data_IF_331452273721
#
_entry.id   IF_331452273721
#
_cell.length_a   1.000
_cell.length_b   1.000
_cell.length_c   1.000
_cell.angle_alpha   90.00
_cell.angle_beta   90.00
_cell.angle_gamma   90.00
#
_symmetry.space_group_name_H-M   'P 1'
#
loop_
_entity.id
_entity.type
_entity.pdbx_description
1 polymer ?
#
# COMPACT_ATOMS: atom_id res chain seq x y z
N UNK A 1 -14.74 15.82 -8.71
CA UNK A 1 -16.26 15.60 -8.47
C UNK A 1 -16.71 14.01 -8.78
N UNK A 2 -15.83 13.09 -9.14
CA UNK A 2 -16.09 11.57 -9.11
C UNK A 2 -15.21 10.39 -8.43
N UNK A 3 -14.07 11.44 -7.37
CA UNK A 3 -13.35 10.50 -6.49
C UNK A 3 -14.45 9.84 -5.26
N UNK A 4 -15.59 10.24 -5.17
CA UNK A 4 -16.41 10.07 -3.69
C UNK A 4 -17.45 8.65 -4.59
N UNK A 5 -17.55 8.83 -5.80
CA UNK A 5 -18.45 7.41 -5.87
C UNK A 5 -17.80 5.77 -5.96
N UNK A 6 -16.53 5.81 -5.92
CA UNK A 6 -15.75 4.61 -6.43
C UNK A 6 -15.19 4.52 -4.91
N UNK A 7 -15.35 5.24 -3.67
CA UNK A 7 -14.08 5.16 -2.46
C UNK A 7 -15.45 5.08 -1.21
N UNK A 8 -16.93 5.17 -1.39
CA UNK A 8 -17.85 5.62 -0.34
C UNK A 8 -17.67 4.62 0.93
N UNK A 9 -17.42 3.26 0.72
CA UNK A 9 -17.08 2.59 1.82
C UNK A 9 -15.94 2.04 2.23
N UNK A 10 -14.89 2.80 1.86
CA UNK A 10 -13.22 2.96 2.06
C UNK A 10 -12.71 4.21 2.76
N UNK A 11 -13.35 5.23 2.27
CA UNK A 11 -12.78 6.68 2.59
C UNK A 11 -12.78 6.65 4.00
N UNK A 12 -13.41 6.18 4.88
CA UNK A 12 -13.53 6.60 6.50
C UNK A 12 -12.55 5.85 6.68
N UNK A 13 -12.23 4.54 6.48
CA UNK A 13 -11.08 3.52 6.77
C UNK A 13 -9.88 4.37 6.66
N UNK A 14 -9.85 4.59 5.07
CA UNK A 14 -8.18 5.13 4.81
C UNK A 14 -8.12 6.52 5.54
N UNK A 15 -9.03 7.00 5.89
CA UNK A 15 -8.91 8.82 6.52
C UNK A 15 -8.40 8.36 8.20
N UNK A 16 -9.41 7.54 8.54
CA UNK A 16 -8.67 7.26 9.85
C UNK A 16 -7.05 6.96 9.81
N UNK A 17 -6.99 5.36 8.70
CA UNK A 17 -5.59 5.28 9.24
C UNK A 17 -4.76 6.23 8.84
N UNK A 18 -4.98 6.72 8.29
CA UNK A 18 -3.63 8.72 7.82
C UNK A 18 -3.33 9.10 8.69
N UNK A 19 -4.67 9.79 9.11
CA UNK A 19 -4.58 10.40 10.23
C UNK A 19 -3.83 9.96 11.70
N UNK A 20 -4.13 8.53 11.71
CA UNK A 20 -3.70 7.60 12.80
C UNK A 20 -1.96 7.80 13.18
N UNK A 21 -1.76 7.33 11.55
CA UNK A 21 -0.71 7.58 11.14
C UNK A 21 -0.07 8.86 11.44
N UNK A 22 -0.53 9.84 10.89
CA UNK A 22 0.36 11.54 11.53
C UNK A 22 0.04 11.71 13.09
N UNK A 23 -0.57 11.03 14.34
CA UNK A 23 -0.04 11.37 15.21
C UNK A 23 1.24 10.70 15.37
N UNK A 24 1.84 9.80 14.63
CA UNK A 24 2.90 9.05 15.35
C UNK A 24 4.34 10.15 14.43
N UNK A 25 5.71 10.19 14.73
CA UNK A 25 6.11 11.14 14.14
C UNK A 25 7.12 10.03 12.88
N UNK A 26 6.61 10.66 11.76
CA UNK A 26 7.00 9.95 10.53
C UNK A 26 8.77 10.85 10.75
N UNK A 27 9.20 8.99 9.58
CA UNK A 27 10.40 8.76 10.37
C UNK A 27 11.53 10.26 8.93
N UNK A 28 10.46 10.40 7.94
CA UNK A 28 11.03 12.22 7.35
C UNK A 28 9.54 12.67 6.85
N UNK A 29 9.86 13.96 5.95
CA UNK A 29 9.28 15.15 5.64
C UNK A 29 8.31 14.63 4.52
N UNK A 30 8.48 13.48 3.52
CA UNK A 30 7.84 12.84 2.11
C UNK A 30 7.07 12.24 2.92
N UNK A 31 6.93 11.21 3.98
CA UNK A 31 6.02 10.27 4.67
C UNK A 31 5.12 11.24 5.08
N UNK A 32 5.57 12.37 5.97
CA UNK A 32 4.29 13.31 6.47
C UNK A 32 3.46 14.04 5.16
N UNK A 33 4.08 14.31 4.32
CA UNK A 33 3.28 15.11 2.92
C UNK A 33 2.48 13.76 2.54
N UNK A 34 3.35 12.76 2.40
CA UNK A 34 2.46 11.63 1.44
C UNK A 34 0.87 11.80 2.07
N UNK A 35 0.75 11.26 3.66
CA UNK A 35 -0.40 10.76 4.87
C UNK A 35 -1.18 12.47 4.51
N UNK A 36 -0.44 13.41 4.34
CA UNK A 36 -1.33 14.69 4.43
C UNK A 36 -2.02 14.74 3.07
N UNK A 37 -1.24 14.56 2.02
CA UNK A 37 -2.01 14.45 0.69
C UNK A 37 -3.35 13.72 0.12
N UNK A 38 -2.94 12.58 1.07
CA UNK A 38 -3.74 11.34 0.73
C UNK A 38 -4.89 11.95 1.73
N UNK A 39 -4.78 12.85 2.55
CA UNK A 39 -6.00 13.51 3.58
C UNK A 39 -6.60 13.88 2.63
N UNK A 40 -6.54 15.23 2.27
CA UNK A 40 -6.38 15.89 1.06
C UNK A 40 -7.40 15.31 0.27
N UNK A 41 -6.80 14.42 -0.65
CA UNK A 41 -7.91 13.87 -1.81
C UNK A 41 -8.93 12.88 -1.35
N UNK A 42 -8.62 12.80 0.08
CA UNK A 42 -10.42 12.35 0.22
C UNK A 42 -11.27 13.13 0.47
N UNK A 43 -10.87 14.63 0.55
CA UNK A 43 -11.64 15.56 1.43
C UNK A 43 -11.58 15.74 3.05
N UNK A 44 -10.47 15.04 3.16
CA UNK A 44 -10.16 15.75 4.47
C UNK A 44 -9.30 16.92 5.02
N UNK A 45 -9.29 17.22 5.91
CA UNK A 45 -8.28 18.10 6.62
C UNK A 45 -7.08 18.03 7.87
N UNK A 46 -5.81 17.94 6.87
CA UNK A 46 -4.79 17.59 7.80
C UNK A 46 -4.64 17.95 9.19
N UNK A 47 -3.95 17.70 10.13
CA UNK A 47 -3.66 18.60 11.38
C UNK A 47 -3.31 20.07 10.98
N UNK A 48 -2.34 20.05 10.15
CA UNK A 48 -1.62 21.34 10.03
C UNK A 48 -2.29 22.31 8.99
N UNK A 49 -3.98 21.76 8.75
CA UNK A 49 -4.35 22.56 7.59
C UNK A 49 -4.14 22.11 6.05
N UNK A 50 -4.76 22.35 5.22
CA UNK A 50 -4.04 22.20 3.60
C UNK A 50 -3.08 23.44 3.49
N UNK A 51 -2.03 22.60 3.12
CA UNK A 51 -0.84 23.00 2.90
C UNK A 51 0.06 22.60 1.65
N UNK A 52 0.66 22.91 0.41
CA UNK A 52 0.72 22.08 -0.14
C UNK A 52 2.84 22.60 -0.39
N UNK A 53 3.76 21.49 -0.29
CA UNK A 53 5.05 21.53 -0.34
C UNK A 53 5.81 21.83 -1.72
N UNK A 54 6.30 22.68 -2.39
CA UNK A 54 7.00 22.39 -3.20
C UNK A 54 7.59 21.14 -3.77
N UNK A 55 7.27 20.95 -5.16
CA UNK A 55 7.76 19.27 -5.09
C UNK A 55 9.85 18.62 -4.97
N UNK A 56 9.34 17.97 -4.44
CA UNK A 56 10.81 17.88 -3.75
C UNK A 56 11.87 16.60 -5.48
N UNK A 57 13.36 16.42 -5.41
CA UNK A 57 13.58 15.61 -6.01
C UNK A 57 13.32 14.02 -6.56
N UNK A 58 12.81 13.58 -7.80
CA UNK A 58 12.03 12.89 -8.66
C UNK A 58 13.48 11.67 -8.84
N UNK A 59 13.30 10.55 -7.95
CA UNK A 59 14.48 9.57 -8.17
C UNK A 59 13.75 7.97 -9.09
N UNK A 60 13.99 7.88 -9.95
CA UNK A 60 13.74 6.13 -10.28
C UNK A 60 13.49 5.52 -9.63
N UNK A 61 14.38 4.64 -8.61
CA UNK A 61 14.65 4.00 -7.82
C UNK A 61 13.28 4.34 -6.33
N UNK A 62 12.72 5.38 -6.29
CA UNK A 62 11.82 6.25 -4.97
C UNK A 62 10.56 6.12 -5.80
N UNK A 63 9.31 5.02 -5.13
CA UNK A 63 8.30 5.30 -5.74
C UNK A 63 7.32 6.20 -5.09
N UNK A 64 7.49 5.97 -3.70
CA UNK A 64 6.90 7.20 -3.11
C UNK A 64 6.54 8.61 -3.85
N UNK A 65 7.74 9.27 -4.02
CA UNK A 65 8.06 10.53 -5.09
C UNK A 65 6.78 10.62 -6.01
N UNK A 66 6.73 9.41 -6.67
CA UNK A 66 6.16 9.36 -8.03
C UNK A 66 4.33 9.21 -7.28
N UNK A 67 4.45 8.43 -6.31
CA UNK A 67 3.23 9.17 -5.48
C UNK A 67 2.67 9.92 -4.91
N UNK A 68 3.39 10.80 -4.21
CA UNK A 68 3.21 11.94 -3.96
C UNK A 68 3.28 13.26 -5.25
N UNK A 69 3.57 12.93 -6.22
CA UNK A 69 3.42 13.45 -7.49
C UNK A 69 2.11 13.74 -8.61
N UNK A 70 2.09 12.00 -8.28
CA UNK A 70 0.45 11.80 -8.77
C UNK A 70 -0.33 12.65 -8.23
N UNK A 71 -0.36 12.14 -7.22
CA UNK A 71 -1.82 12.76 -6.01
C UNK A 71 -1.43 14.75 -6.03
N UNK A 72 -0.26 15.35 -6.21
CA UNK A 72 -0.08 16.50 -6.57
C UNK A 72 -0.70 16.80 -8.08
N UNK A 73 -0.57 16.35 -9.07
CA UNK A 73 -1.05 16.59 -10.20
C UNK A 73 -2.54 16.43 -10.26
N UNK A 74 -3.19 15.26 -9.41
CA UNK A 74 -4.46 15.23 -9.66
C UNK A 74 -5.42 15.85 -8.87
N UNK A 75 -5.09 16.80 -7.63
CA UNK A 75 -5.15 17.69 -7.06
C UNK A 75 -5.41 19.04 -7.87
N UNK A 76 -4.21 19.31 -8.44
CA UNK A 76 -4.14 20.29 -9.41
C UNK A 76 -4.43 20.42 -10.50
N UNK A 77 -4.96 19.10 -11.33
CA UNK A 77 -5.18 18.56 -12.57
C UNK A 77 -5.63 20.13 -13.49
N UNK A 78 -6.52 20.93 -12.85
CA UNK A 78 -6.99 22.27 -13.75
C UNK A 78 -5.96 23.09 -14.00
N UNK A 79 -4.87 22.71 -13.14
CA UNK A 79 -3.85 24.09 -13.65
C UNK A 79 -2.82 23.33 -14.99
N UNK A 80 -2.86 22.47 -15.07
CA UNK A 80 -2.13 21.34 -16.19
C UNK A 80 -3.11 21.38 -16.90
N UNK A 81 -2.31 21.44 -18.24
CA UNK A 81 -2.91 21.21 -19.76
C UNK A 81 -2.42 19.71 -20.16
N UNK A 82 -3.70 18.56 -19.47
CA UNK A 82 -3.81 17.50 -19.22
C UNK A 82 -4.80 17.24 -20.42
N UNK A 83 -4.80 16.47 -21.23
CA UNK A 83 -5.63 15.56 -22.38
C UNK A 83 -6.51 14.81 -21.50
N UNK A 84 -7.71 14.33 -22.21
CA UNK A 84 -8.50 12.92 -21.05
C UNK A 84 -7.52 12.27 -20.94
N UNK A 85 -6.90 11.36 -21.61
CA UNK A 85 -6.31 10.15 -21.29
C UNK A 85 -5.38 10.62 -20.26
N UNK A 86 -4.24 11.67 -20.41
CA UNK A 86 -3.55 11.63 -19.33
C UNK A 86 -4.16 11.85 -17.65
N UNK A 87 -5.51 12.64 -17.65
CA UNK A 87 -6.22 13.15 -16.80
C UNK A 87 -6.88 11.72 -16.10
N UNK A 88 -7.39 10.69 -16.81
CA UNK A 88 -8.26 9.61 -16.30
C UNK A 88 -6.75 8.72 -16.16
N UNK A 89 -5.53 7.94 -16.65
CA UNK A 89 -4.55 7.81 -15.91
C UNK A 89 -3.96 8.42 -14.52
N UNK A 90 -3.65 9.82 -14.40
CA UNK A 90 -3.49 10.32 -12.78
C UNK A 90 -4.23 9.85 -12.12
N UNK A 91 -5.49 9.82 -12.40
CA UNK A 91 -6.90 9.75 -11.89
C UNK A 91 -6.68 7.73 -10.79
N UNK A 92 -6.82 7.13 -11.90
CA UNK A 92 -6.26 5.63 -11.48
C UNK A 92 -5.40 5.25 -10.61
N UNK A 93 -4.41 6.18 -11.47
CA UNK A 93 -3.05 6.06 -10.34
C UNK A 93 -3.10 6.00 -8.88
N UNK A 94 -4.10 7.41 -8.89
CA UNK A 94 -4.06 8.14 -7.56
C UNK A 94 -5.06 7.55 -6.94
N UNK A 95 -6.31 6.74 -7.37
CA UNK A 95 -7.52 5.91 -6.78
C UNK A 95 -6.27 4.86 -6.04
N UNK A 96 -5.50 4.09 -6.98
CA UNK A 96 -4.65 3.05 -6.52
C UNK A 96 -3.88 3.39 -5.27
N UNK A 97 -2.87 4.33 -5.78
CA UNK A 97 -2.23 4.69 -4.48
C UNK A 97 -2.91 5.43 -3.09
N UNK A 98 -3.88 5.49 -2.62
CA UNK A 98 -4.89 5.87 -1.87
C UNK A 98 -5.87 4.89 -1.32
N UNK A 99 -6.09 4.02 -2.17
CA UNK A 99 -7.01 2.38 -2.01
C UNK A 99 -5.97 1.64 -0.99
N UNK A 100 -4.75 1.58 -2.12
CA UNK A 100 -3.94 0.28 -1.58
C UNK A 100 -2.71 0.57 -1.48
N UNK A 101 -1.64 1.43 -1.73
CA UNK A 101 -0.81 1.87 -1.47
C UNK A 101 0.29 2.25 -0.63
N UNK A 102 -1.14 3.25 0.14
CA UNK A 102 -0.52 3.92 1.42
C UNK A 102 -0.80 3.14 3.10
N UNK A 103 -1.67 2.20 2.80
CA UNK A 103 -1.79 1.32 3.88
C UNK A 103 -0.74 0.30 4.07
N UNK A 104 -0.05 -0.54 3.21
CA UNK A 104 0.52 -1.16 3.27
C UNK A 104 2.50 -0.30 2.97
N UNK A 105 2.78 0.69 2.39
CA UNK A 105 3.37 1.18 2.80
C UNK A 105 4.05 1.79 4.65
N UNK A 106 2.88 2.27 5.40
CA UNK A 106 3.10 2.90 6.37
C UNK A 106 3.07 1.06 7.35
N UNK A 107 2.23 0.30 6.77
CA UNK A 107 2.73 -1.12 7.76
C UNK A 107 4.06 -1.99 7.41
N UNK A 108 4.57 -1.60 6.57
CA UNK A 108 5.80 -1.88 6.13
C UNK A 108 6.91 -2.45 7.39
N UNK A 109 7.04 -1.10 8.59
CA UNK A 109 8.11 -0.99 8.98
C UNK A 109 8.62 -2.32 10.10
N UNK A 110 7.36 -2.93 10.51
CA UNK A 110 7.80 -4.33 11.22
C UNK A 110 7.92 -5.05 10.80
N UNK A 111 9.09 -6.05 10.49
CA UNK A 111 9.55 -7.11 9.96
C UNK A 111 8.42 -8.34 10.01
N UNK A 112 8.42 -8.69 11.14
CA UNK A 112 7.23 -9.59 12.01
C UNK A 112 5.96 -9.67 11.14
N UNK A 113 5.78 -8.75 10.36
CA UNK A 113 4.13 -8.50 9.88
C UNK A 113 4.32 -8.33 8.11
N UNK A 114 5.38 -8.65 8.16
CA UNK A 114 5.63 -9.11 6.38
C UNK A 114 4.79 -10.05 5.83
N UNK A 115 4.97 -10.84 6.31
CA UNK A 115 4.48 -12.24 5.80
C UNK A 115 2.90 -12.01 5.98
N UNK A 116 2.12 -11.83 6.66
CA UNK A 116 0.91 -11.57 6.99
C UNK A 116 0.30 -10.04 6.19
N UNK A 117 1.31 -9.37 6.23
CA UNK A 117 1.13 -7.84 5.06
C UNK A 117 0.89 -8.26 3.73
N UNK A 118 1.68 -9.01 3.19
CA UNK A 118 1.89 -9.64 1.82
C UNK A 118 1.19 -10.16 1.53
N UNK A 119 0.61 -11.23 2.15
CA UNK A 119 -0.37 -12.03 1.82
C UNK A 119 -2.01 -11.33 1.76
N UNK A 120 -2.02 -9.99 2.87
CA UNK A 120 -3.26 -9.07 3.03
C UNK A 120 -3.03 -8.32 1.66
N UNK A 121 -2.29 -7.55 0.77
CA UNK A 121 -1.88 -6.87 0.11
C UNK A 121 -2.58 -8.21 -1.40
N UNK A 122 -2.02 -9.04 -1.67
CA UNK A 122 -2.21 -9.70 -2.75
C UNK A 122 -3.62 -10.06 -2.36
N UNK A 123 -4.77 -10.25 -1.13
CA UNK A 123 -5.72 -10.38 -1.63
C UNK A 123 -6.40 -9.04 -1.83
N UNK A 124 -6.11 -7.93 -1.14
CA UNK A 124 -6.39 -6.63 -1.32
C UNK A 124 -6.39 -6.21 -2.89
N UNK A 125 -5.40 -6.78 -3.48
CA UNK A 125 -5.06 -6.49 -5.11
C UNK A 125 -6.38 -7.38 -6.06
N UNK A 126 -6.69 -8.74 -5.21
CA UNK A 126 -7.28 -9.39 -6.08
C UNK A 126 -8.66 -8.97 -5.83
N UNK A 127 -9.07 -8.30 -4.78
CA UNK A 127 -10.47 -7.66 -4.63
C UNK A 127 -10.33 -6.16 -5.87
N UNK A 128 -9.87 -5.53 -5.77
CA UNK A 128 -9.24 -4.40 -7.14
C UNK A 128 -9.34 -4.44 -7.67
N UNK A 129 -9.50 -5.92 -8.48
CA UNK A 129 -9.58 -6.42 -9.79
C UNK A 129 -11.22 -5.37 -10.09
N UNK A 130 -12.07 -5.37 -9.56
CA UNK A 130 -13.51 -4.98 -9.46
C UNK A 130 -13.38 -3.76 -9.54
N UNK A 131 -12.39 -2.67 -9.42
CA UNK A 131 -12.15 -1.44 -9.79
C UNK A 131 -11.58 -0.97 -11.08
N UNK A 132 -10.39 -2.10 -11.25
CA UNK A 132 -9.23 -1.74 -11.98
C UNK A 132 -8.59 -3.27 -12.29
N UNK A 133 -9.05 -3.56 -13.18
CA UNK A 133 -8.38 -4.85 -13.29
C UNK A 133 -7.08 -5.11 -13.80
N UNK A 134 -6.34 -3.78 -14.72
CA UNK A 134 -5.32 -3.78 -15.45
C UNK A 134 -4.09 -3.55 -14.44
N UNK A 135 -4.22 -2.40 -13.65
CA UNK A 135 -3.52 -1.93 -12.65
C UNK A 135 -3.77 -3.56 -11.85
N UNK A 136 -4.36 -4.01 -11.15
CA UNK A 136 -4.39 -4.84 -10.48
C UNK A 136 -3.58 -5.68 -10.89
N UNK A 137 -3.63 -6.50 -12.00
CA UNK A 137 -3.09 -7.66 -12.65
C UNK A 137 -1.25 -7.38 -13.02
N UNK A 138 -1.15 -5.98 -13.47
CA UNK A 138 0.10 -5.88 -13.32
C UNK A 138 0.60 -5.51 -12.22
N UNK A 139 0.50 -5.17 -11.07
CA UNK A 139 0.86 -4.81 -9.90
C UNK A 139 0.86 -6.18 -9.09
N UNK A 140 0.23 -7.23 -9.44
CA UNK A 140 0.36 -8.58 -8.81
C UNK A 140 1.29 -9.27 -9.64
N UNK A 141 1.40 -9.31 -11.08
CA UNK A 141 2.77 -9.85 -11.87
C UNK A 141 3.74 -8.99 -11.25
N UNK A 142 4.04 -8.02 -10.90
CA UNK A 142 5.31 -7.07 -10.34
C UNK A 142 5.74 -7.63 -8.74
N UNK A 143 4.82 -7.32 -8.15
CA UNK A 143 5.11 -8.39 -7.33
C UNK A 143 5.45 -9.49 -6.90
N UNK A 144 4.63 -10.35 -7.46
CA UNK A 144 5.05 -12.16 -8.15
C UNK A 144 6.28 -12.02 -7.65
N UNK A 145 6.55 -11.10 -8.88
CA UNK A 145 8.51 -11.04 -9.11
C UNK A 145 9.22 -10.78 -7.78
N UNK A 146 8.96 -10.47 -6.55
CA UNK A 146 9.70 -10.18 -5.34
C UNK A 146 9.18 -11.25 -4.34
N UNK A 147 8.64 -12.23 -4.49
CA UNK A 147 8.09 -13.20 -3.43
C UNK A 147 9.32 -13.71 -3.26
N UNK A 148 10.31 -13.94 -3.80
CA UNK A 148 11.70 -14.61 -3.63
C UNK A 148 12.06 -14.47 -2.07
N UNK A 149 12.37 -13.62 -1.27
CA UNK A 149 12.20 -13.42 0.29
C UNK A 149 11.32 -14.28 1.12
N UNK A 150 10.20 -14.42 0.80
CA UNK A 150 9.09 -15.11 1.33
C UNK A 150 9.53 -16.29 1.31
N UNK A 151 10.49 -17.25 1.87
CA UNK A 151 10.86 -18.31 2.41
C UNK A 151 10.13 -19.03 3.85
N UNK A 152 10.19 -19.94 3.81
CA UNK A 152 9.43 -20.32 5.48
C UNK A 152 10.59 -19.66 6.91
N UNK A 153 11.79 -19.49 6.66
CA UNK A 153 12.30 -19.10 7.60
C UNK A 153 11.51 -17.18 8.13
N UNK A 154 11.36 -16.46 6.80
CA UNK A 154 10.78 -15.58 6.85
C UNK A 154 9.56 -15.54 7.42
N UNK A 155 8.92 -16.73 6.59
CA UNK A 155 7.35 -16.49 7.20
C UNK A 155 7.40 -16.68 8.58
N UNK A 156 8.49 -17.82 9.46
CA UNK A 156 8.52 -17.96 10.79
C UNK A 156 8.27 -16.89 11.29
N UNK A 157 8.81 -15.16 10.72
CA UNK A 157 8.72 -14.10 11.81
C UNK A 157 7.38 -13.55 12.45
N UNK A 158 6.27 -14.23 11.29
CA UNK A 158 5.10 -14.07 11.55
C UNK A 158 4.52 -14.32 12.88
N UNK A 159 5.27 -15.68 13.89
CA UNK A 159 5.13 -16.28 14.45
C UNK A 159 4.91 -15.14 15.92
N UNK A 160 5.82 -13.70 15.74
CA UNK A 160 5.78 -12.58 16.67
C UNK A 160 4.64 -11.48 16.06
N UNK A 161 3.97 -11.77 15.04
CA UNK A 161 2.91 -11.25 14.68
C UNK A 161 1.60 -11.47 15.27
N UNK A 162 1.01 -10.10 16.13
CA UNK A 162 -0.32 -10.45 17.14
C UNK A 162 -1.53 -10.21 16.25
N UNK A 163 -1.43 -10.36 14.91
CA UNK A 163 -2.16 -10.60 14.23
C UNK A 163 -2.60 -11.72 13.22
N UNK A 164 -1.38 -12.39 13.48
CA UNK A 164 -1.96 -13.96 13.37
C UNK A 164 -2.41 -14.63 14.20
N UNK A 165 -3.59 -15.64 14.06
CA UNK A 165 -4.02 -16.50 15.33
C UNK A 165 -3.38 -17.76 15.53
N UNK A 166 -3.44 -18.03 16.62
CA UNK A 166 -2.72 -19.37 17.58
C UNK A 166 -3.08 -20.34 16.29
N UNK A 167 -3.89 -20.26 15.92
CA UNK A 167 -4.77 -21.47 14.98
C UNK A 167 -3.55 -21.52 13.68
N UNK A 168 -3.50 -20.30 13.28
CA UNK A 168 -2.49 -20.28 12.07
C UNK A 168 -1.10 -20.89 12.24
N UNK A 169 -0.95 -19.90 13.09
CA UNK A 169 0.57 -20.34 13.34
C UNK A 169 1.04 -21.93 13.89
N UNK A 170 0.27 -22.52 14.44
CA UNK A 170 -0.05 -23.98 15.02
C UNK A 170 0.04 -24.73 13.35
N UNK A 171 -0.72 -24.26 12.12
CA UNK A 171 -1.02 -24.98 10.88
C UNK A 171 0.28 -24.58 10.46
N UNK A 172 1.32 -23.65 10.36
CA UNK A 172 2.13 -22.88 9.66
C UNK A 172 3.43 -23.95 10.34
N UNK A 173 3.45 -24.60 11.86
CA UNK A 173 4.67 -24.99 12.15
C UNK A 173 4.52 -26.84 11.71
N UNK A 174 3.74 -27.20 11.57
CA UNK A 174 2.78 -28.84 11.00
C UNK A 174 3.76 -28.48 9.46
N UNK A 175 3.28 -27.56 8.96
CA UNK A 175 3.27 -27.57 6.93
C UNK A 175 5.01 -27.02 7.30
N UNK A 176 5.57 -26.65 8.45
CA UNK A 176 7.16 -26.56 7.84
C UNK A 176 7.98 -27.71 8.36
N UNK A 177 7.36 -28.84 9.77
CA UNK A 177 7.79 -29.79 9.70
C UNK A 177 7.69 -30.94 8.52
N UNK A 178 6.39 -30.96 8.28
CA UNK A 178 6.00 -31.98 6.67
C UNK A 178 6.89 -31.45 5.38
N UNK A 179 7.08 -30.31 5.28
CA UNK A 179 8.35 -29.77 4.01
C UNK A 179 9.55 -30.36 4.36
N UNK A 180 9.89 -30.25 5.64
CA UNK A 180 11.44 -30.76 5.87
C UNK A 180 11.47 -32.64 5.37
N UNK A 181 10.39 -33.56 6.26
CA UNK A 181 10.84 -34.78 5.86
C UNK A 181 10.64 -34.65 4.64
N UNK A 182 10.44 -34.49 3.69
CA UNK A 182 10.22 -35.11 2.60
C UNK A 182 11.98 -34.53 1.62
N UNK A 183 12.65 -33.85 2.53
CA UNK A 183 13.83 -33.28 2.05
C UNK A 183 15.48 -33.83 2.92
N UNK A 184 14.64 -35.01 3.25
CA UNK A 184 15.85 -36.26 4.37
C UNK A 184 15.66 -37.40 3.73
N UNK A 185 14.32 -37.60 3.10
CA UNK A 185 14.59 -38.94 2.54
C UNK A 185 14.86 -38.89 0.84
N UNK A 186 15.68 -38.13 0.61
CA UNK A 186 16.56 -38.26 -1.03
C UNK A 186 18.13 -38.15 -0.51
N UNK A 187 18.84 -38.09 0.11
CA UNK A 187 20.00 -37.85 0.68
C UNK A 187 20.98 -39.63 0.71
#
# INVERSE_FOLDING_TARGET
MQARKLLDDEVDTVLSFSLNCLKVQQCREDYREFLELTVIFLGGIPVRGISFRVPGAIHHARWMSKAIYSLKICLFSEQFKLNSKEKNIIYDISIFIVRIYVKYWFSSPVAAFAPSLDLELFKNLILYKKIDPDISNITIKKLSGHLWYLTSETAALSFFDKNVSIESKIKMVQSIRNNNCDTEETK
#
